data_IF_490344286823
#
_entry.id   IF_490344286823
#
_cell.length_a   1.000
_cell.length_b   1.000
_cell.length_c   1.000
_cell.angle_alpha   90.00
_cell.angle_beta   90.00
_cell.angle_gamma   90.00
#
_symmetry.space_group_name_H-M   'P 1'
#
loop_
_entity.id
_entity.type
_entity.pdbx_description
1 polymer ?
#
# COMPACT_ATOMS: atom_id res chain seq x y z
N UNK A 1 10.22 -8.76 -17.77
CA UNK A 1 11.56 -8.22 -17.46
C UNK A 1 12.62 -8.67 -18.20
N UNK A 2 13.36 -8.95 -19.29
CA UNK A 2 13.95 -8.82 -20.37
C UNK A 2 13.76 -7.76 -20.98
N UNK A 3 13.01 -7.29 -21.53
CA UNK A 3 11.94 -6.07 -22.57
C UNK A 3 12.43 -4.82 -21.56
N UNK A 4 12.26 -4.50 -20.24
CA UNK A 4 13.06 -3.53 -19.51
C UNK A 4 14.01 -3.21 -19.13
N UNK A 5 14.92 -4.33 -19.61
CA UNK A 5 16.42 -4.12 -19.20
C UNK A 5 16.70 -5.00 -17.78
N UNK A 6 15.84 -5.56 -17.11
CA UNK A 6 16.39 -6.45 -16.12
C UNK A 6 16.86 -7.97 -16.32
N UNK A 7 17.99 -8.28 -15.49
CA UNK A 7 18.22 -9.56 -15.80
C UNK A 7 18.10 -10.51 -14.79
N UNK A 8 18.23 -11.85 -15.34
CA UNK A 8 17.69 -12.65 -14.26
C UNK A 8 18.19 -12.47 -13.01
N UNK A 9 19.37 -12.50 -12.51
CA UNK A 9 20.15 -12.23 -11.27
C UNK A 9 19.81 -11.10 -10.19
N UNK A 10 18.74 -10.51 -10.95
CA UNK A 10 18.37 -9.12 -10.37
C UNK A 10 16.82 -9.52 -10.09
N UNK A 11 16.67 -10.78 -10.30
CA UNK A 11 15.12 -11.04 -9.96
C UNK A 11 15.55 -12.04 -8.99
N UNK A 12 14.46 -11.79 -7.37
CA UNK A 12 14.13 -12.80 -6.85
C UNK A 12 12.78 -13.68 -6.54
N UNK A 13 12.51 -14.98 -7.42
CA UNK A 13 11.34 -15.39 -8.21
C UNK A 13 10.38 -15.60 -6.82
N UNK A 14 9.59 -15.22 -7.10
CA UNK A 14 8.34 -15.93 -6.45
C UNK A 14 7.24 -17.04 -6.83
N UNK A 15 7.65 -17.70 -7.33
CA UNK A 15 6.96 -18.87 -8.36
C UNK A 15 7.43 -18.45 -9.78
N UNK A 16 6.17 -19.05 -10.50
CA UNK A 16 6.45 -19.16 -12.14
C UNK A 16 6.81 -17.43 -12.85
N UNK A 17 5.27 -17.01 -12.57
CA UNK A 17 4.60 -15.69 -12.78
C UNK A 17 5.28 -14.59 -12.13
N UNK A 18 5.55 -14.08 -10.88
CA UNK A 18 6.38 -13.33 -9.92
C UNK A 18 7.02 -13.22 -9.55
N UNK A 19 7.85 -11.68 -9.30
CA UNK A 19 8.98 -11.78 -8.73
C UNK A 19 9.43 -10.59 -7.77
N UNK A 20 10.57 -10.66 -6.70
CA UNK A 20 10.68 -8.93 -5.78
C UNK A 20 11.86 -8.64 -6.98
N UNK A 21 12.11 -7.31 -7.50
CA UNK A 21 13.39 -6.76 -7.94
C UNK A 21 14.17 -6.24 -7.08
N UNK A 22 15.41 -6.56 -6.90
CA UNK A 22 16.36 -6.95 -6.07
C UNK A 22 17.31 -5.55 -5.43
N UNK A 23 17.71 -5.26 -4.52
CA UNK A 23 18.28 -4.11 -4.25
C UNK A 23 19.51 -3.63 -5.36
N UNK A 24 20.16 -4.25 -5.35
CA UNK A 24 21.28 -3.95 -6.66
C UNK A 24 20.68 -3.56 -7.56
N UNK A 25 19.45 -4.04 -8.35
CA UNK A 25 18.96 -2.66 -9.41
C UNK A 25 18.76 -1.36 -9.04
N UNK A 26 18.09 -1.41 -7.65
CA UNK A 26 18.35 -0.03 -7.62
C UNK A 26 19.30 0.79 -7.56
N UNK A 27 20.61 0.07 -7.28
CA UNK A 27 21.50 0.83 -7.10
C UNK A 27 21.81 1.17 -8.71
N UNK A 28 22.07 0.01 -9.09
CA UNK A 28 22.77 0.04 -10.69
C UNK A 28 21.82 1.12 -11.51
N UNK A 29 20.16 1.89 -11.30
CA UNK A 29 19.26 2.79 -11.93
C UNK A 29 19.50 3.77 -11.39
N UNK A 30 20.01 3.82 -10.42
CA UNK A 30 20.42 5.10 -9.64
C UNK A 30 20.34 6.39 -10.43
N UNK A 31 21.53 6.29 -11.09
CA UNK A 31 22.05 7.39 -12.32
C UNK A 31 21.40 7.50 -13.13
N UNK A 32 20.64 6.61 -13.72
CA UNK A 32 19.34 6.63 -14.92
C UNK A 32 18.74 7.23 -14.77
N UNK A 33 18.35 8.73 -15.79
CA UNK A 33 17.09 9.30 -16.16
C UNK A 33 15.76 9.24 -15.87
N UNK A 34 15.34 9.69 -15.28
CA UNK A 34 13.64 9.39 -15.08
C UNK A 34 13.04 9.39 -16.25
N UNK A 35 12.04 8.40 -16.57
CA UNK A 35 11.07 8.69 -17.69
C UNK A 35 10.20 9.44 -17.29
N UNK A 36 8.54 9.48 -17.61
CA UNK A 36 8.08 10.45 -17.52
C UNK A 36 6.32 10.31 -16.64
N UNK A 37 6.21 10.87 -15.74
CA UNK A 37 5.17 10.69 -14.89
C UNK A 37 3.67 10.83 -15.29
N UNK A 38 2.58 9.87 -15.27
CA UNK A 38 1.29 9.66 -15.44
C UNK A 38 0.61 9.05 -14.82
N UNK A 39 -0.19 10.22 -13.97
CA UNK A 39 -1.33 10.26 -12.70
C UNK A 39 -2.54 9.96 -13.41
N UNK A 40 -3.21 8.59 -12.74
CA UNK A 40 -4.34 8.48 -13.21
C UNK A 40 -5.30 8.68 -12.04
N UNK A 41 -6.49 9.42 -12.03
CA UNK A 41 -6.96 9.82 -10.76
C UNK A 41 -8.84 10.00 -10.99
N UNK A 42 -9.51 9.88 -10.66
CA UNK A 42 -11.06 9.84 -10.77
C UNK A 42 -12.07 11.47 -10.27
N UNK A 43 -12.84 11.54 -10.64
CA UNK A 43 -14.14 11.88 -10.02
C UNK A 43 -14.16 11.32 -8.68
N UNK A 44 -14.86 12.35 -8.10
CA UNK A 44 -15.28 11.28 -6.53
C UNK A 44 -16.22 10.07 -6.65
N UNK A 45 -15.72 9.35 -5.74
CA UNK A 45 -15.83 7.66 -5.39
C UNK A 45 -17.19 7.60 -5.56
N UNK A 46 -17.87 6.47 -6.34
CA UNK A 46 -19.08 5.71 -6.05
C UNK A 46 -18.64 4.41 -5.72
N UNK A 47 -20.20 3.62 -5.03
CA UNK A 47 -20.03 2.34 -4.56
C UNK A 47 -20.01 1.33 -6.15
N UNK A 48 -19.73 1.53 -7.13
CA UNK A 48 -19.51 0.66 -8.09
C UNK A 48 -17.77 0.68 -8.74
N UNK A 49 -17.33 2.25 -8.06
CA UNK A 49 -16.01 1.91 -8.72
C UNK A 49 -15.90 3.31 -9.75
N UNK A 50 -14.99 3.35 -10.12
CA UNK A 50 -14.75 4.48 -11.08
C UNK A 50 -14.02 3.83 -12.32
N UNK A 51 -13.44 2.82 -12.12
CA UNK A 51 -12.29 1.89 -12.92
C UNK A 51 -11.24 2.68 -13.06
N UNK A 52 -10.64 3.57 -12.64
CA UNK A 52 -8.95 3.78 -12.53
C UNK A 52 -8.36 2.79 -12.37
N UNK A 53 -7.83 1.83 -12.07
CA UNK A 53 -7.12 0.62 -12.29
C UNK A 53 -6.86 0.01 -13.79
N UNK A 54 -8.36 0.02 -13.90
CA UNK A 54 -8.67 -1.06 -15.17
C UNK A 54 -8.20 0.26 -16.72
N UNK A 55 -8.61 1.76 -16.25
CA UNK A 55 -8.13 2.41 -16.91
C UNK A 55 -6.09 2.96 -16.96
N UNK A 56 -5.88 2.76 -15.73
CA UNK A 56 -4.07 2.86 -15.66
C UNK A 56 -3.83 1.51 -16.42
N UNK A 57 -4.22 0.29 -16.29
CA UNK A 57 -4.04 -0.76 -17.18
C UNK A 57 -3.90 -0.61 -18.64
N UNK A 58 -4.89 -0.48 -18.61
CA UNK A 58 -5.36 -0.18 -20.35
C UNK A 58 -4.20 0.59 -20.91
N UNK A 59 -4.27 2.29 -20.47
CA UNK A 59 -3.41 3.13 -20.55
C UNK A 59 -2.05 2.56 -21.05
N UNK A 60 -1.18 1.88 -19.56
CA UNK A 60 0.19 1.43 -19.91
C UNK A 60 0.12 0.60 -21.68
N UNK A 61 -0.83 -0.46 -21.38
CA UNK A 61 -1.10 -1.21 -22.32
C UNK A 61 -1.02 -0.52 -24.21
N UNK A 62 -2.06 0.37 -24.03
CA UNK A 62 -2.33 0.78 -25.13
C UNK A 62 -0.52 2.02 -25.61
N UNK A 63 0.04 2.37 -24.74
CA UNK A 63 1.01 3.00 -24.87
C UNK A 63 2.49 2.10 -25.29
N UNK A 64 2.43 0.85 -24.69
CA UNK A 64 3.11 0.20 -25.00
C UNK A 64 2.90 -0.66 -26.53
N UNK A 65 1.58 -0.77 -27.21
CA UNK A 65 0.80 -1.08 -28.27
C UNK A 65 1.41 -0.04 -29.56
N UNK A 66 1.86 1.35 -28.73
CA UNK A 66 2.28 2.43 -29.98
C UNK A 66 3.65 2.78 -29.31
N UNK A 67 4.61 1.33 -29.16
CA UNK A 67 5.73 1.75 -29.62
C UNK A 67 6.82 2.72 -28.21
N UNK A 68 5.48 2.78 -27.27
CA UNK A 68 5.78 3.97 -26.02
C UNK A 68 6.70 3.20 -24.95
N UNK A 69 7.97 2.56 -24.61
CA UNK A 69 8.01 1.89 -23.35
C UNK A 69 7.44 2.06 -21.55
N UNK A 70 6.71 1.55 -21.17
CA UNK A 70 5.91 1.85 -20.37
C UNK A 70 5.48 0.66 -19.10
N UNK A 71 5.87 1.54 -17.98
CA UNK A 71 6.36 0.61 -16.84
C UNK A 71 4.57 1.19 -16.29
N UNK A 72 3.87 0.15 -15.46
CA UNK A 72 2.62 0.38 -14.96
C UNK A 72 3.05 0.11 -13.67
N UNK A 73 2.54 1.28 -12.38
CA UNK A 73 2.92 1.09 -10.83
C UNK A 73 1.84 1.37 -10.29
N UNK A 74 1.29 0.03 -9.52
CA UNK A 74 0.39 -0.25 -8.46
C UNK A 74 0.32 -0.08 -7.27
N UNK A 75 -0.86 -0.32 -6.37
CA UNK A 75 -0.89 -0.80 -5.29
C UNK A 75 -1.06 -2.53 -5.21
N UNK A 76 -1.07 -3.19 -3.77
CA UNK A 76 -1.50 -4.25 -4.24
C UNK A 76 -2.75 -4.57 -3.42
N UNK A 77 -3.52 -5.32 -3.70
CA UNK A 77 -4.98 -5.35 -2.65
C UNK A 77 -5.04 -6.28 -1.32
N UNK A 78 -5.36 -5.50 -0.62
CA UNK A 78 -5.80 -6.27 0.65
C UNK A 78 -6.93 -7.32 0.79
N UNK A 79 -6.82 -8.35 1.65
CA UNK A 79 -7.77 -9.55 1.74
C UNK A 79 -9.23 -8.95 1.81
N UNK A 80 -9.35 -8.55 3.23
CA UNK A 80 -10.74 -7.55 3.26
C UNK A 80 -11.58 -6.93 1.85
N UNK A 81 -10.63 -6.14 1.50
CA UNK A 81 -11.73 -5.32 0.36
C UNK A 81 -11.93 -6.50 -1.08
N UNK A 82 -11.03 -7.52 -1.52
CA UNK A 82 -10.84 -8.24 -2.62
C UNK A 82 -12.08 -9.58 -1.67
N UNK A 83 -12.27 -10.05 -0.76
CA UNK A 83 -13.73 -10.37 -0.49
C UNK A 83 -14.66 -9.65 -0.02
N UNK A 84 -14.69 -8.09 -0.11
CA UNK A 84 -15.60 -7.32 0.10
C UNK A 84 -16.37 -7.01 -1.33
N UNK A 85 -17.26 -5.61 -1.19
CA UNK A 85 -17.94 -5.07 -2.12
C UNK A 85 -17.31 -5.29 -3.49
N UNK A 86 -15.94 -4.56 -2.98
CA UNK A 86 -15.09 -3.69 -4.22
C UNK A 86 -14.25 -4.99 -5.10
N UNK A 87 -14.07 -5.77 -4.47
CA UNK A 87 -13.13 -7.25 -5.29
C UNK A 87 -11.45 -6.88 -5.15
N UNK A 88 -11.38 -7.38 -5.74
CA UNK A 88 -9.45 -7.44 -6.43
C UNK A 88 -9.08 -5.61 -7.00
N UNK A 89 -7.78 -5.98 -7.14
CA UNK A 89 -7.47 -4.95 -7.42
C UNK A 89 -6.37 -4.83 -8.91
N UNK A 90 -6.26 -5.56 -9.34
CA UNK A 90 -5.96 -6.13 -10.83
C UNK A 90 -5.92 -5.82 -12.20
N UNK A 91 -7.28 -4.71 -12.04
CA UNK A 91 -8.10 -4.59 -13.34
C UNK A 91 -8.77 -5.59 -13.87
N UNK A 92 -9.60 -5.64 -14.72
CA UNK A 92 -10.78 -6.05 -15.47
C UNK A 92 -10.87 -5.99 -16.87
N UNK A 93 -11.28 -7.30 -17.27
CA UNK A 93 -11.41 -7.69 -18.70
C UNK A 93 -10.22 -7.87 -19.68
N UNK A 94 -9.63 -7.41 -20.73
CA UNK A 94 -8.13 -7.29 -21.14
C UNK A 94 -7.30 -6.42 -20.32
N UNK A 95 -7.89 -5.12 -19.83
CA UNK A 95 -6.81 -4.49 -19.01
C UNK A 95 -6.63 -5.24 -17.63
N UNK A 96 -6.02 -5.90 -17.76
CA UNK A 96 -5.64 -7.12 -16.71
C UNK A 96 -4.07 -7.11 -16.41
N UNK A 97 -3.90 -7.34 -14.65
CA UNK A 97 -2.53 -7.71 -14.80
C UNK A 97 -2.48 -9.23 -13.97
N UNK A 98 -1.48 -9.75 -14.14
CA UNK A 98 -1.57 -11.27 -14.44
C UNK A 98 -0.06 -11.23 -12.95
N UNK A 99 -0.32 -12.83 -12.29
CA UNK A 99 -1.66 -13.49 -12.46
C UNK A 99 -2.43 -12.96 -11.13
N UNK A 100 -3.22 -12.94 -11.54
CA UNK A 100 -5.22 -12.65 -10.98
C UNK A 100 -5.55 -12.78 -9.34
N UNK A 101 -5.14 -14.40 -9.21
CA UNK A 101 -5.71 -14.79 -7.83
C UNK A 101 -4.55 -14.76 -7.52
N UNK A 102 -3.27 -14.51 -7.62
CA UNK A 102 -2.30 -14.82 -6.64
C UNK A 102 -1.84 -13.19 -6.18
N UNK A 103 -2.06 -12.19 -6.74
CA UNK A 103 -2.05 -11.08 -6.21
C UNK A 103 -3.33 -10.32 -5.87
N UNK A 104 -4.55 -11.25 -5.47
CA UNK A 104 -5.52 -10.86 -4.92
C UNK A 104 -5.66 -11.48 -3.55
N UNK A 105 -4.56 -12.64 -3.31
CA UNK A 105 -4.61 -13.67 -2.14
C UNK A 105 -3.41 -13.39 -1.25
N UNK A 106 -2.53 -13.92 -1.06
CA UNK A 106 -1.53 -13.98 -0.78
C UNK A 106 -0.18 -13.00 -1.65
N UNK A 107 -0.27 -12.99 -2.67
CA UNK A 107 0.57 -12.39 -3.87
C UNK A 107 2.25 -12.98 -3.20
N UNK A 108 2.98 -12.00 -2.52
CA UNK A 108 4.65 -12.36 -2.29
C UNK A 108 4.42 -12.59 -0.23
N UNK A 109 3.36 -12.12 0.09
CA UNK A 109 3.44 -12.25 1.71
C UNK A 109 3.85 -10.92 2.33
N UNK A 110 3.76 -9.41 1.15
CA UNK A 110 3.80 -8.78 2.00
C UNK A 110 2.87 -7.95 2.85
N UNK A 111 1.76 -8.09 2.64
CA UNK A 111 0.56 -7.75 3.58
C UNK A 111 0.75 -8.60 5.36
N UNK A 112 1.24 -9.92 5.29
CA UNK A 112 1.38 -10.46 5.97
C UNK A 112 2.82 -10.00 6.83
N UNK A 113 3.72 -9.88 5.88
CA UNK A 113 4.86 -9.03 6.74
C UNK A 113 4.41 -7.99 7.94
N UNK A 114 4.05 -7.46 6.59
CA UNK A 114 3.35 -6.13 7.17
C UNK A 114 2.63 -6.11 8.70
N UNK A 115 1.65 -7.36 8.79
CA UNK A 115 0.68 -7.67 9.58
C UNK A 115 1.61 -7.97 11.12
N UNK A 116 2.87 -8.77 10.65
CA UNK A 116 3.25 -9.54 11.53
C UNK A 116 4.31 -8.46 12.27
N UNK A 117 5.09 -7.84 11.51
CA UNK A 117 6.14 -6.28 12.33
C UNK A 117 5.16 -5.66 13.15
N UNK A 118 3.79 -5.38 12.44
CA UNK A 118 3.00 -4.17 13.55
C UNK A 118 2.37 -4.99 14.89
N UNK A 119 2.52 -6.44 14.70
CA UNK A 119 1.39 -7.34 15.88
C UNK A 119 2.55 -7.26 16.72
N UNK A 120 4.15 -7.82 16.24
CA UNK A 120 5.12 -7.59 16.92
C UNK A 120 5.45 -6.52 17.77
N UNK A 121 5.16 -5.14 17.41
CA UNK A 121 5.40 -3.91 18.21
C UNK A 121 4.55 -4.19 19.30
N UNK A 122 3.08 -4.22 19.33
CA UNK A 122 2.34 -4.65 20.13
C UNK A 122 2.32 -5.61 21.09
N UNK A 123 3.12 -6.69 20.59
CA UNK A 123 3.78 -7.96 21.34
C UNK A 123 4.37 -6.63 22.26
N UNK A 124 5.34 -6.65 21.68
CA UNK A 124 6.68 -5.78 22.57
C UNK A 124 5.88 -5.05 23.42
N UNK A 125 5.35 -3.66 23.05
CA UNK A 125 4.80 -3.09 24.45
C UNK A 125 3.75 -3.69 25.01
N UNK A 126 3.25 -4.46 25.02
CA UNK A 126 2.45 -5.53 26.10
C UNK A 126 3.64 -6.39 27.23
N UNK A 127 4.61 -6.74 26.51
CA UNK A 127 5.41 -7.34 27.50
C UNK A 127 6.26 -6.37 28.26
N UNK A 128 6.60 -5.15 27.60
CA UNK A 128 7.30 -4.34 28.68
C UNK A 128 6.40 -3.54 29.56
N UNK A 129 5.44 -3.63 29.22
CA UNK A 129 4.12 -3.58 30.47
C UNK A 129 4.02 -4.16 31.62
N UNK A 130 4.07 -5.70 30.91
CA UNK A 130 4.02 -6.96 32.17
C UNK A 130 5.44 -7.10 32.78
N UNK A 131 6.57 -6.56 32.34
CA UNK A 131 7.53 -6.94 32.78
C UNK A 131 8.26 -5.57 33.64
N UNK A 132 7.42 -4.89 33.95
CA UNK A 132 8.05 -3.86 34.98
C UNK A 132 7.52 -2.41 34.58
N UNK A 133 7.64 -2.78 33.14
CA UNK A 133 6.78 -0.88 32.71
C UNK A 133 8.06 0.30 33.38
N UNK A 134 9.08 0.01 32.95
CA UNK A 134 9.80 0.86 33.25
C UNK A 134 10.22 2.17 32.42
N UNK A 135 9.10 2.38 31.58
CA UNK A 135 8.84 3.91 30.97
C UNK A 135 7.87 4.16 31.42
N UNK A 136 7.12 3.56 32.29
CA UNK A 136 6.00 4.37 33.19
C UNK A 136 4.84 4.29 31.94
N UNK A 137 4.28 3.64 30.90
CA UNK A 137 3.91 3.51 30.09
C UNK A 137 2.16 3.71 30.44
N UNK A 138 1.48 4.95 30.53
CA UNK A 138 0.19 4.29 30.81
C UNK A 138 -0.86 3.80 29.93
N UNK A 139 -1.44 2.50 30.67
CA UNK A 139 -2.41 1.64 29.75
C UNK A 139 -3.77 2.33 29.37
N UNK A 140 -3.67 3.25 29.84
CA UNK A 140 -5.00 4.10 29.03
C UNK A 140 -4.54 4.84 27.59
N UNK A 141 -3.51 5.61 27.32
CA UNK A 141 -3.07 6.06 26.74
C UNK A 141 -2.51 5.81 25.07
N UNK A 142 -2.44 3.97 24.89
CA UNK A 142 -1.30 3.62 24.04
C UNK A 142 -2.16 3.80 22.88
N UNK A 143 -1.50 4.31 21.96
CA UNK A 143 -1.81 4.70 20.56
C UNK A 143 -1.74 3.20 19.72
N UNK A 144 -0.97 2.77 19.19
CA UNK A 144 -1.06 1.70 18.48
C UNK A 144 -2.58 0.26 18.89
N UNK A 145 -2.69 -0.01 17.94
CA UNK A 145 -3.79 -1.05 17.76
C UNK A 145 -3.03 -2.02 16.92
N UNK A 146 -3.16 -3.66 16.86
CA UNK A 146 -3.05 -5.00 16.39
C UNK A 146 -3.99 -4.76 15.27
N UNK A 147 -3.53 -5.43 14.36
CA UNK A 147 -3.62 -5.57 12.37
C UNK A 147 -3.74 -7.03 12.19
N UNK A 148 -5.22 -7.16 11.79
CA UNK A 148 -5.57 -8.03 10.82
C UNK A 148 -5.56 -7.88 9.25
N UNK A 149 -5.42 -8.05 7.98
CA UNK A 149 -5.93 -8.06 7.04
C UNK A 149 -7.07 -8.54 6.54
N UNK A 150 -8.38 -8.13 7.05
CA UNK A 150 -9.29 -8.92 6.94
C UNK A 150 -10.86 -7.77 7.47
N UNK A 151 -11.79 -7.13 7.07
CA UNK A 151 -12.77 -6.50 7.64
C UNK A 151 -12.98 -6.98 8.61
N UNK A 152 -13.00 -7.05 9.89
CA UNK A 152 -13.85 -7.51 10.98
C UNK A 152 -13.92 -6.56 12.24
N UNK A 153 -15.20 -6.27 11.89
CA UNK A 153 -15.85 -4.83 12.75
C UNK A 153 -16.15 -5.74 14.81
N UNK A 154 -16.25 -6.82 14.40
CA UNK A 154 -16.54 -7.28 15.83
C UNK A 154 -14.74 -7.29 16.69
N UNK A 155 -13.36 -7.32 16.10
CA UNK A 155 -12.53 -6.71 16.89
C UNK A 155 -11.99 -5.58 17.04
N UNK A 156 -12.68 -4.44 16.75
CA UNK A 156 -12.51 -3.08 16.74
C UNK A 156 -12.18 -2.68 18.02
N UNK A 157 -12.45 -3.30 19.00
CA UNK A 157 -12.82 -2.71 20.47
C UNK A 157 -13.23 -4.28 21.18
N UNK A 158 -11.81 -4.26 22.00
CA UNK A 158 -11.97 -5.73 22.70
C UNK A 158 -11.28 -5.34 23.90
N UNK A 159 -10.91 -6.06 24.90
CA UNK A 159 -10.13 -6.20 26.08
C UNK A 159 -9.22 -7.03 25.86
N UNK A 160 -7.92 -7.15 26.31
CA UNK A 160 -6.78 -7.86 26.01
C UNK A 160 -5.86 -7.90 27.09
N UNK A 161 -5.42 -9.02 27.31
CA UNK A 161 -4.41 -9.41 28.40
C UNK A 161 -5.62 -10.05 29.56
N UNK A 162 -6.22 -11.19 29.20
CA UNK A 162 -7.43 -11.36 30.33
C UNK A 162 -6.70 -12.58 30.83
N UNK A 163 -7.11 -13.43 31.92
CA UNK A 163 -6.74 -14.60 32.23
C UNK A 163 -5.66 -14.54 33.08
N UNK A 164 -5.43 -13.62 34.42
CA UNK A 164 -4.68 -13.75 35.07
C UNK A 164 -3.35 -12.92 35.26
N UNK A 165 -2.35 -12.76 36.55
CA UNK A 165 -1.11 -12.16 36.59
C UNK A 165 -0.26 -12.76 35.14
N UNK A 166 -0.33 -13.81 34.48
CA UNK A 166 0.56 -14.53 33.77
C UNK A 166 0.64 -14.20 32.25
N UNK A 167 -0.57 -13.73 31.92
CA UNK A 167 -1.37 -13.06 31.00
C UNK A 167 -1.36 -12.07 29.59
N UNK A 168 -0.85 -10.50 31.25
CA UNK A 168 -0.72 -9.46 30.97
C UNK A 168 -1.51 -8.12 31.39
N UNK A 169 -1.77 -6.94 31.34
CA UNK A 169 -2.36 -6.00 32.14
C UNK A 169 -3.40 -5.83 31.20
N UNK A 170 -4.74 -5.88 31.69
CA UNK A 170 -5.81 -6.10 31.09
C UNK A 170 -6.19 -4.63 30.52
N UNK A 171 -6.27 -4.28 29.36
CA UNK A 171 -6.80 -3.13 28.50
C UNK A 171 -7.62 -2.97 27.95
N UNK A 172 -8.25 -1.83 27.11
CA UNK A 172 -8.87 -1.93 26.08
C UNK A 172 -7.67 -2.16 24.51
N UNK A 173 -8.15 -2.86 23.24
CA UNK A 173 -7.61 -2.68 22.79
C UNK A 173 -8.14 -3.18 21.11
N UNK A 174 -7.59 -3.17 19.90
CA UNK A 174 -8.85 -3.47 18.72
C UNK A 174 -7.46 -4.31 17.94
N UNK A 175 -8.39 -4.19 16.58
CA UNK A 175 -7.88 -4.60 15.47
C UNK A 175 -8.31 -3.51 14.35
N UNK A 176 -7.31 -3.43 13.95
CA UNK A 176 -7.37 -2.23 12.50
C UNK A 176 -7.28 -3.79 11.38
N UNK A 177 -7.54 -2.76 10.02
CA UNK A 177 -6.96 -3.69 8.71
C UNK A 177 -5.71 -3.29 8.41
N UNK A 178 -5.13 -4.48 8.11
CA UNK A 178 -3.19 -4.23 7.71
C UNK A 178 -3.13 -2.99 7.05
N UNK A 179 -3.96 -2.66 6.23
CA UNK A 179 -3.75 -1.44 5.10
C UNK A 179 -3.73 -0.10 5.98
N UNK A 180 -4.36 -0.31 6.99
CA UNK A 180 -4.77 1.27 7.62
C UNK A 180 -3.54 1.70 8.59
N UNK A 181 -2.63 0.37 8.96
CA UNK A 181 -1.79 0.61 9.77
C UNK A 181 -0.58 1.55 9.49
N UNK A 182 0.19 2.32 10.40
CA UNK A 182 1.45 3.14 9.99
C UNK A 182 1.87 2.54 9.11
N UNK A 183 2.33 0.96 9.98
CA UNK A 183 3.42 0.25 9.59
C UNK A 183 3.89 0.31 7.73
N UNK A 184 2.34 -0.21 7.27
CA UNK A 184 1.90 -0.12 5.94
C UNK A 184 2.25 1.44 5.45
N UNK A 185 2.18 2.20 5.89
CA UNK A 185 2.17 3.95 5.56
C UNK A 185 3.56 3.97 5.40
N UNK A 186 4.46 3.92 5.97
CA UNK A 186 5.94 3.65 6.29
C UNK A 186 6.75 2.81 5.55
N UNK A 187 6.25 1.86 5.10
CA UNK A 187 6.89 1.22 3.88
C UNK A 187 7.01 1.39 2.72
N UNK A 188 5.87 1.88 2.50
CA UNK A 188 5.12 2.60 0.99
C UNK A 188 5.71 4.30 1.06
N UNK A 189 6.66 4.87 2.23
CA UNK A 189 7.46 5.87 2.22
C UNK A 189 8.89 6.14 2.10
N UNK A 190 9.07 4.71 2.69
CA UNK A 190 10.76 4.31 2.86
C UNK A 190 11.54 4.11 1.80
N UNK A 191 12.75 4.83 1.15
CA UNK A 191 13.46 4.50 0.30
C UNK A 191 14.59 3.50 0.83
N UNK A 192 14.48 3.05 1.90
CA UNK A 192 15.81 2.20 1.59
C UNK A 192 15.37 1.24 3.17
N UNK A 193 16.31 0.04 3.55
CA UNK A 193 16.03 -0.46 4.35
C UNK A 193 16.72 0.48 5.96
N UNK A 194 17.25 1.30 5.71
CA UNK A 194 17.88 2.18 6.93
C UNK A 194 17.00 3.03 6.92
N UNK A 195 15.99 3.84 6.54
CA UNK A 195 15.40 4.74 6.25
C UNK A 195 14.00 3.92 7.44
N UNK A 196 14.06 2.99 6.11
CA UNK A 196 12.70 2.02 7.07
C UNK A 196 12.86 2.05 8.71
N UNK A 197 14.05 1.63 9.26
CA UNK A 197 13.91 1.01 9.97
C UNK A 197 14.29 2.72 11.43
N UNK A 198 14.32 3.66 10.67
CA UNK A 198 14.29 4.57 11.15
C UNK A 198 13.06 5.07 11.38
N UNK A 199 12.25 4.85 10.67
CA UNK A 199 10.72 5.97 10.75
C UNK A 199 9.82 4.97 11.75
N UNK A 200 10.35 2.64 11.43
CA UNK A 200 9.55 2.56 12.36
C UNK A 200 9.71 2.93 13.55
N UNK A 201 11.30 3.29 14.28
CA UNK A 201 11.54 3.79 15.45
C UNK A 201 10.66 4.86 15.71
N UNK A 202 10.41 5.81 15.07
CA UNK A 202 9.78 7.05 15.52
C UNK A 202 8.15 6.73 15.32
N UNK A 203 7.60 5.34 15.27
CA UNK A 203 6.12 5.00 15.58
C UNK A 203 5.89 5.90 17.17
N UNK A 204 5.04 6.68 17.51
CA UNK A 204 4.39 7.00 18.63
C UNK A 204 3.16 5.86 18.65
N UNK A 205 3.86 5.08 20.06
CA UNK A 205 2.81 3.88 20.52
C UNK A 205 2.29 3.85 21.79
N UNK A 206 2.78 5.37 22.47
CA UNK A 206 2.05 5.53 23.77
C UNK A 206 2.32 6.79 24.48
N UNK A 207 1.91 7.29 25.43
CA UNK A 207 2.54 8.15 26.66
C UNK A 207 2.71 7.26 27.76
N UNK A 208 3.38 7.89 28.15
CA UNK A 208 3.67 7.67 30.16
C UNK A 208 2.60 8.62 31.08
N UNK A 209 2.99 7.93 32.22
CA UNK A 209 1.72 8.59 33.17
C UNK A 209 2.11 9.85 33.21
N UNK A 210 3.63 10.47 33.36
CA UNK A 210 3.92 11.59 33.62
C UNK A 210 3.60 12.68 31.95
N UNK A 211 3.15 12.06 31.36
CA UNK A 211 2.87 12.40 29.81
C UNK A 211 3.66 12.77 28.68
N UNK A 212 4.96 11.96 29.03
CA UNK A 212 6.39 11.78 27.81
C UNK A 212 6.07 11.32 26.62
N UNK A 213 5.86 11.79 25.62
CA UNK A 213 5.84 10.67 24.41
C UNK A 213 6.69 9.09 24.29
N UNK A 214 6.05 8.13 24.36
CA UNK A 214 7.04 6.17 24.08
C UNK A 214 6.61 6.21 22.54
N UNK A 215 7.87 6.08 21.88
CA UNK A 215 8.63 5.63 20.41
C UNK A 215 8.86 4.27 20.55
N UNK A 216 8.45 3.60 19.48
CA UNK A 216 8.79 2.30 19.22
C UNK A 216 10.53 1.61 19.13
N UNK A 217 11.32 2.57 19.00
CA UNK A 217 12.43 2.99 19.42
C UNK A 217 12.84 2.68 20.70
N UNK A 218 12.28 3.01 21.51
CA UNK A 218 12.49 3.06 22.89
C UNK A 218 12.10 2.03 23.81
N UNK A 219 11.56 0.92 23.12
CA UNK A 219 11.36 -0.25 23.62
C UNK A 219 12.26 -1.24 22.44
N UNK A 220 12.95 -0.98 21.48
CA UNK A 220 14.13 -1.53 20.68
C UNK A 220 13.14 -2.44 19.61
N UNK A 221 11.74 -1.86 19.56
CA UNK A 221 11.08 -2.70 18.23
C UNK A 221 11.94 -2.58 17.03
N UNK A 222 11.75 -1.65 16.39
CA UNK A 222 11.88 -1.09 15.23
C UNK A 222 13.58 -2.05 14.12
N UNK A 223 14.53 -2.95 14.80
CA UNK A 223 15.30 -3.54 14.51
C UNK A 223 14.75 -4.67 14.41
N UNK A 224 13.77 -5.37 15.32
CA UNK A 224 12.48 -6.55 14.63
C UNK A 224 11.68 -6.47 13.67
N UNK A 225 10.96 -5.36 13.57
CA UNK A 225 10.12 -4.97 12.75
C UNK A 225 10.82 -5.30 11.41
N UNK A 226 11.98 -4.49 11.47
CA UNK A 226 13.39 -4.57 9.53
C UNK A 226 13.02 -5.67 9.26
N UNK A 227 13.46 -6.13 10.79
CA UNK A 227 13.89 -7.90 9.68
C UNK A 227 12.66 -8.56 9.11
N UNK A 228 11.43 -8.47 10.00
CA UNK A 228 10.29 -9.21 9.22
C UNK A 228 9.45 -8.25 8.13
N UNK A 229 10.61 -7.08 8.08
CA UNK A 229 9.94 -6.27 6.81
C UNK A 229 10.71 -6.17 5.35
N UNK A 230 12.62 -7.04 5.73
CA UNK A 230 13.31 -6.99 4.69
C UNK A 230 12.87 -7.55 2.97
N UNK A 231 12.34 -8.47 3.21
CA UNK A 231 12.12 -8.71 1.56
C UNK A 231 10.75 -7.73 1.41
N UNK A 232 9.74 -7.39 2.21
CA UNK A 232 8.51 -6.57 2.10
C UNK A 232 8.77 -5.53 1.31
N UNK A 233 9.84 -4.99 1.26
CA UNK A 233 10.50 -3.75 1.17
C UNK A 233 10.70 -3.57 -0.86
N UNK A 234 11.04 -4.68 -0.81
CA UNK A 234 11.31 -4.78 -2.18
C UNK A 234 9.97 -4.68 -2.92
N UNK A 235 10.09 -4.28 -4.25
CA UNK A 235 8.70 -4.42 -5.13
C UNK A 235 8.75 -5.85 -5.70
N UNK A 236 7.21 -5.75 -6.04
CA UNK A 236 7.05 -6.68 -7.18
C UNK A 236 6.75 -6.50 -8.25
N UNK A 237 7.70 -7.32 -9.25
CA UNK A 237 7.23 -7.65 -10.59
C UNK A 237 6.24 -8.27 -11.43
N UNK A 238 5.58 -8.04 -11.91
CA UNK A 238 4.44 -8.43 -12.61
C UNK A 238 4.22 -8.22 -14.04
N UNK A 239 3.17 -8.88 -15.05
CA UNK A 239 2.91 -8.04 -16.07
C UNK A 239 1.54 -8.09 -15.94
N UNK A 240 0.94 -7.53 -17.28
CA UNK A 240 -0.76 -7.44 -18.10
C UNK A 240 -0.29 -8.31 -18.81
N UNK A 241 -1.66 -8.78 -18.94
CA UNK A 241 -2.32 -9.87 -20.32
C UNK A 241 -1.69 -10.18 -21.77
N UNK A 242 -1.30 -9.04 -21.93
CA UNK A 242 -0.22 -8.63 -23.23
C UNK A 242 1.20 -8.42 -22.84
N UNK A 243 1.52 -8.74 -21.83
CA UNK A 243 3.00 -8.58 -21.62
C UNK A 243 3.60 -7.36 -21.24
N UNK A 244 2.68 -6.22 -20.85
CA UNK A 244 3.21 -4.90 -20.55
C UNK A 244 3.41 -5.28 -18.91
N UNK A 245 4.73 -4.71 -18.90
CA UNK A 245 5.38 -4.82 -17.53
C UNK A 245 4.76 -3.79 -16.52
N UNK A 246 4.63 -4.72 -15.14
CA UNK A 246 3.67 -3.65 -14.14
C UNK A 246 4.28 -4.34 -12.75
N UNK A 247 4.48 -3.29 -12.36
CA UNK A 247 5.44 -3.34 -10.72
C UNK A 247 4.24 -2.81 -9.52
N UNK A 248 4.07 -3.65 -8.68
CA UNK A 248 3.17 -4.06 -7.46
C UNK A 248 3.82 -3.83 -6.31
N UNK A 249 3.46 -2.77 -5.36
CA UNK A 249 4.28 -2.87 -4.03
C UNK A 249 3.23 -1.83 -3.10
N UNK A 250 2.84 -2.38 -1.99
CA UNK A 250 2.14 -1.71 -0.61
C UNK A 250 0.76 -1.41 -1.27
N UNK A 251 -0.03 -1.25 -0.03
CA UNK A 251 -1.72 -1.06 -0.46
C UNK A 251 -2.29 -0.05 0.20
N UNK A 252 -1.82 1.34 1.10
CA UNK A 252 -2.06 2.03 2.12
C UNK A 252 -3.62 2.60 1.46
N UNK A 253 -4.58 2.89 2.43
CA UNK A 253 -5.59 3.06 2.09
C UNK A 253 -5.51 4.80 2.19
N UNK A 254 -6.19 5.69 0.86
CA UNK A 254 -6.32 6.82 1.11
C UNK A 254 -7.22 7.37 2.08
N UNK A 255 -8.12 7.07 2.61
CA UNK A 255 -8.89 7.54 3.62
C UNK A 255 -8.31 7.95 5.25
N UNK A 256 -6.77 7.45 5.16
CA UNK A 256 -6.25 7.09 6.39
C UNK A 256 -4.71 7.74 5.96
N UNK A 257 -4.12 7.30 4.97
CA UNK A 257 -3.00 7.27 4.72
C UNK A 257 -3.06 7.69 3.33
N UNK A 258 -1.68 7.70 2.44
CA UNK A 258 -1.16 8.73 1.47
C UNK A 258 -2.36 8.00 -0.31
N UNK A 259 -2.49 6.63 0.07
CA UNK A 259 -3.58 5.56 -0.94
C UNK A 259 -2.92 5.83 -1.95
N UNK A 260 -2.06 5.67 -2.40
CA UNK A 260 -0.71 4.97 -3.37
C UNK A 260 0.11 4.34 -3.62
N UNK A 261 0.84 3.52 -3.98
CA UNK A 261 1.91 2.93 -4.12
C UNK A 261 3.06 3.19 -3.99
N UNK A 262 4.29 2.10 -3.21
CA UNK A 262 5.53 3.16 -2.61
C UNK A 262 6.38 3.77 -3.62
N UNK A 263 6.62 4.90 -2.56
CA UNK A 263 7.85 5.14 -3.11
C UNK A 263 9.35 4.53 -4.35
N UNK A 264 9.47 3.77 -3.71
CA UNK A 264 10.42 2.80 -4.27
C UNK A 264 9.80 2.15 -5.66
N UNK A 265 8.68 1.72 -5.64
CA UNK A 265 7.54 0.91 -7.09
C UNK A 265 7.40 2.02 -8.06
N UNK A 266 7.23 3.44 -7.42
CA UNK A 266 7.22 4.21 -8.41
C UNK A 266 8.27 5.26 -9.04
N UNK A 267 9.40 5.24 -8.19
CA UNK A 267 11.23 5.50 -8.88
C UNK A 267 11.57 4.24 -9.62
N UNK A 268 11.45 2.79 -9.44
CA UNK A 268 11.88 1.79 -10.55
C UNK A 268 10.91 2.25 -11.57
N UNK A 269 9.54 1.81 -11.77
CA UNK A 269 9.04 2.48 -12.87
C UNK A 269 9.21 3.54 -13.91
N UNK A 270 9.60 4.53 -13.46
CA UNK A 270 10.67 5.82 -14.20
C UNK A 270 11.82 5.61 -14.56
N UNK A 271 12.71 4.63 -13.71
CA UNK A 271 14.03 4.06 -14.35
C UNK A 271 14.21 3.36 -15.51
N UNK A 272 13.34 2.34 -15.34
CA UNK A 272 12.85 0.91 -16.38
C UNK A 272 12.33 1.36 -17.37
N UNK A 273 10.93 2.43 -17.66
CA UNK A 273 10.36 2.66 -18.87
C UNK A 273 10.68 4.54 -18.98
N UNK A 274 10.09 4.47 -20.33
CA UNK A 274 9.86 6.00 -20.90
C UNK A 274 9.13 6.77 -20.08
N UNK A 275 7.97 6.35 -19.57
CA UNK A 275 6.91 6.49 -19.17
C UNK A 275 6.69 5.13 -17.61
N UNK A 276 6.58 6.09 -16.70
CA UNK A 276 5.44 5.66 -15.50
C UNK A 276 3.63 5.91 -15.74
N UNK A 277 2.98 5.08 -15.62
CA UNK A 277 1.42 5.33 -15.49
C UNK A 277 0.86 4.96 -14.27
N UNK A 278 0.85 5.51 -13.20
CA UNK A 278 0.23 5.04 -11.51
C UNK A 278 -1.09 5.48 -11.07
N UNK A 279 -1.22 5.20 -10.16
CA UNK A 279 -3.09 5.73 -9.80
C UNK A 279 -3.03 6.39 -8.22
N UNK A 280 -3.72 6.96 -8.00
CA UNK A 280 -4.32 7.36 -6.67
C UNK A 280 -5.80 6.93 -6.00
N UNK A 281 -5.50 6.50 -5.50
CA UNK A 281 -6.93 6.05 -3.94
C UNK A 281 -7.96 6.93 -4.43
N UNK A 282 -9.26 6.77 -4.32
CA UNK A 282 -10.33 7.64 -4.14
C UNK A 282 -10.73 8.32 -5.13
N UNK A 283 -11.00 9.86 -5.01
CA UNK A 283 -11.42 10.93 -5.82
C UNK A 283 -10.50 11.42 -5.63
N UNK A 284 -9.96 12.65 -7.33
CA UNK A 284 -9.01 13.70 -6.92
C UNK A 284 -8.61 14.60 -5.58
N UNK A 285 -10.34 14.97 -5.34
CA UNK A 285 -9.85 16.06 -3.51
C UNK A 285 -9.82 14.87 -2.89
N UNK A 286 -9.02 13.95 -2.47
CA UNK A 286 -8.42 13.03 -1.38
C UNK A 286 -7.28 12.41 -2.12
N UNK A 287 -6.96 11.60 -3.08
CA UNK A 287 -6.47 10.49 -3.43
C UNK A 287 -5.01 11.12 -4.36
N UNK A 288 -5.74 12.10 -5.47
CA UNK A 288 -4.95 12.81 -6.12
C UNK A 288 -4.09 13.73 -5.26
N UNK A 289 -4.93 14.67 -4.22
CA UNK A 289 -4.41 15.70 -3.49
C UNK A 289 -3.40 15.14 -2.69
N UNK A 290 -3.60 13.85 -1.64
CA UNK A 290 -2.54 13.17 -1.03
C UNK A 290 -1.22 12.53 -1.72
N UNK A 291 -1.38 12.37 -3.22
CA UNK A 291 -0.12 12.12 -4.14
C UNK A 291 0.54 13.43 -4.56
N UNK A 292 0.14 14.11 -4.30
CA UNK A 292 0.24 15.73 -4.75
C UNK A 292 1.51 16.14 -3.19
N UNK A 293 0.51 16.15 -2.47
CA UNK A 293 1.04 16.30 -0.93
C UNK A 293 1.81 15.88 -0.15
N UNK A 294 1.84 14.72 0.02
CA UNK A 294 2.99 13.95 0.65
C UNK A 294 3.91 13.35 -0.27
N UNK A 295 2.86 12.09 -0.94
CA UNK A 295 4.34 11.25 -1.58
C UNK A 295 5.29 11.91 -2.62
N UNK A 296 4.92 12.96 -3.56
CA UNK A 296 5.41 13.73 -4.59
C UNK A 296 6.54 14.81 -3.91
N UNK A 297 5.80 15.11 -2.55
CA UNK A 297 6.89 16.15 -2.23
C UNK A 297 7.99 15.63 -1.49
N UNK A 298 7.70 14.07 -1.09
CA UNK A 298 8.49 13.33 0.01
C UNK A 298 9.60 13.01 -0.95
N UNK A 299 9.12 12.66 -2.20
CA UNK A 299 10.08 12.02 -2.88
C UNK A 299 10.52 12.68 -4.33
N UNK A 300 10.40 13.89 -4.31
CA UNK A 300 10.96 14.86 -5.15
C UNK A 300 10.13 14.29 -6.99
N UNK A 301 8.97 13.72 -6.56
CA UNK A 301 8.44 13.27 -7.90
C UNK A 301 7.66 14.81 -8.61
N UNK A 302 7.34 14.55 -9.90
CA UNK A 302 6.34 15.49 -10.72
C UNK A 302 6.08 15.03 -11.69
N UNK A 303 4.16 14.98 -11.49
CA UNK A 303 3.38 14.13 -12.53
C UNK A 303 3.86 15.11 -14.06
N UNK A 304 4.01 14.66 -15.14
CA UNK A 304 3.95 15.02 -16.75
C UNK A 304 2.43 15.42 -17.07
N UNK A 305 1.69 14.34 -16.52
CA UNK A 305 0.51 14.13 -17.04
C UNK A 305 -0.61 14.01 -16.11
N UNK A 306 -1.71 14.21 -16.05
CA UNK A 306 -3.05 13.60 -15.31
C UNK A 306 -3.94 13.30 -15.72
N UNK A 307 -4.70 11.88 -15.72
CA UNK A 307 -5.37 11.33 -16.66
C UNK A 307 -7.02 11.44 -15.27
N UNK A 308 -7.96 12.35 -15.80
CA UNK A 308 -9.62 12.27 -14.64
C UNK A 308 -10.10 11.22 -15.38
N UNK A 309 -10.90 9.91 -14.73
CA UNK A 309 -11.58 9.18 -15.15
C UNK A 309 -12.80 9.53 -14.36
N UNK A 310 -13.75 10.28 -15.72
CA UNK A 310 -15.29 10.36 -15.25
C UNK A 310 -15.79 9.53 -16.71
N UNK A 311 -16.32 8.41 -15.43
CA UNK A 311 -17.63 7.99 -16.42
C UNK A 311 -19.02 8.46 -15.87
N UNK A 312 -19.95 7.95 -17.29
CA UNK A 312 -21.01 8.38 -16.73
C UNK A 312 -22.31 8.22 -16.05
N UNK A 313 -21.79 7.04 -15.42
CA UNK A 313 -21.99 6.21 -14.04
C UNK A 313 -22.09 7.35 -13.09
N UNK A 314 -20.38 7.62 -13.15
CA UNK A 314 -19.66 8.23 -11.77
C UNK A 314 -20.74 9.77 -11.88
N UNK A 315 -20.72 10.40 -12.73
CA UNK A 315 -21.36 11.86 -13.25
C UNK A 315 -23.31 11.62 -12.82
N UNK A 316 -23.99 10.51 -13.41
CA UNK A 316 -24.65 10.50 -12.86
C UNK A 316 -25.31 10.33 -11.43
N UNK A 317 -24.47 9.12 -10.71
CA UNK A 317 -24.78 9.29 -9.37
C UNK A 317 -24.51 10.47 -8.79
N UNK A 318 -23.72 11.20 -8.76
CA UNK A 318 -23.13 12.46 -8.10
C UNK A 318 -23.76 13.51 -8.33
N UNK A 319 -25.13 13.19 -9.92
CA UNK A 319 -25.65 14.28 -9.84
C UNK A 319 -27.18 13.70 -9.27
N UNK A 320 -27.39 13.18 -8.69
CA UNK A 320 -28.46 12.42 -7.47
C UNK A 320 -29.66 11.03 -8.18
N UNK A 321 -28.96 10.66 -9.26
CA UNK A 321 -29.27 9.51 -9.75
C UNK A 321 -29.30 8.16 -9.18
N UNK A 322 -30.80 7.86 -8.68
CA UNK A 322 -30.64 6.71 -7.76
C UNK A 322 -30.12 5.58 -7.71
N UNK A 323 -28.62 4.72 -7.31
CA UNK A 323 -27.91 3.74 -7.29
C UNK A 323 -29.10 2.60 -8.13
N UNK A 324 -29.90 1.81 -8.22
CA UNK A 324 -30.97 1.38 -8.88
C UNK A 324 -31.17 2.00 -10.35
N UNK A 325 -31.22 3.28 -10.65
CA UNK A 325 -31.33 3.80 -12.08
C UNK A 325 -29.53 3.36 -12.92
N UNK A 326 -28.44 3.20 -12.34
CA UNK A 326 -27.38 3.78 -12.58
C UNK A 326 -26.91 3.28 -14.08
N UNK A 327 -27.87 2.03 -13.93
CA UNK A 327 -27.70 0.75 -15.51
C UNK A 327 -28.16 0.88 -16.29
N UNK A 328 -29.37 1.54 -16.12
CA UNK A 328 -30.48 1.67 -17.35
C UNK A 328 -29.50 3.40 -18.11
N UNK A 329 -29.54 2.59 -19.87
CA UNK A 329 -29.01 3.94 -20.59
C UNK A 329 -30.82 4.79 -20.55
N UNK A 330 -30.91 6.21 -19.94
CA UNK A 330 -31.78 6.73 -20.24
C UNK A 330 -31.30 7.66 -22.05
N UNK A 331 -31.48 7.51 -23.01
CA UNK A 331 -31.37 8.34 -24.14
C UNK A 331 -31.29 9.85 -23.68
N UNK A 332 -30.24 10.30 -23.32
CA UNK A 332 -30.46 11.78 -22.45
C UNK A 332 -30.61 12.46 -24.20
#
# INVERSE_FOLDING_TARGET
AKDIGIAEDELEFYGKYKAKLSEELFKKLESKPDGKLILVTAINPTPAGEGKTTVTTGLGQAMNKLGKKTVIALREPSLGPVFGIKGGAAGGGYSQVLPMEDINLHFTGDMHAITAANNLLCAMLDNHIQQGNELGIDVKRILIKRCLDMNDRELRNIVAGLGGKINGVPREDGFIITVASEVMAILCLADSISDLKERLGNILIAYSYDGKPVFAKDIHANGAMTALLKDAIKPNLVQTIDGTPAIMHGGPFANIAHGCNSVRATRLALKLGDYCVTEAGFGSDLGAEKFFDIKCRLAGLKPNAVVLVATVRALKYNGGVPKTCLLYTSPS
#
